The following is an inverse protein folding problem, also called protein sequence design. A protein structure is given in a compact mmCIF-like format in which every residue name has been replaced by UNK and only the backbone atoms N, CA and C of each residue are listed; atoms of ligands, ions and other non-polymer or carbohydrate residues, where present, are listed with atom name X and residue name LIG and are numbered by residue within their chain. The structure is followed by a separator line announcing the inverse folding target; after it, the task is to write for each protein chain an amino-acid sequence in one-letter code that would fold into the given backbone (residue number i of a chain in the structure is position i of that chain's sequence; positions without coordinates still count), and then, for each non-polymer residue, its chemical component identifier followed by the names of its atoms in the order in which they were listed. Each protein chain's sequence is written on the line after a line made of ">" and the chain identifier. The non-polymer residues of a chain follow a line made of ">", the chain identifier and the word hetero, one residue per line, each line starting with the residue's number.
data_IF_864461904732
#
_entry.id   IF_864461904732
#
_cell.length_a   1.000
_cell.length_b   1.000
_cell.length_c   1.000
_cell.angle_alpha   90.00
_cell.angle_beta   90.00
_cell.angle_gamma   90.00
#
_symmetry.space_group_name_H-M   'P 1'
#
loop_
_entity.id
_entity.type
_entity.pdbx_description
1 polymer ?
#
# COMPACT_ATOMS: atom_id res chain seq x y z
N UNK A 1 -9.82 0.15 -6.95
CA UNK A 1 -10.11 -0.85 -7.49
C UNK A 1 -10.97 -1.62 -6.97
N UNK A 2 -11.83 -1.71 -6.24
CA UNK A 2 -12.60 -2.79 -5.41
C UNK A 2 -13.47 -3.57 -6.36
N UNK A 3 -13.73 -2.97 -7.66
CA UNK A 3 -14.68 -3.48 -8.65
C UNK A 3 -14.02 -3.95 -10.18
N UNK A 4 -13.02 -3.45 -10.14
CA UNK A 4 -12.06 -4.01 -11.00
C UNK A 4 -12.29 -5.49 -11.56
N UNK A 5 -13.03 -5.81 -12.56
CA UNK A 5 -12.70 -7.37 -13.10
C UNK A 5 -11.31 -7.77 -13.05
N UNK A 6 -10.84 -9.16 -12.30
CA UNK A 6 -9.94 -9.34 -12.75
C UNK A 6 -8.63 -9.61 -14.25
N UNK A 7 -9.64 -9.57 -14.91
CA UNK A 7 -9.28 -9.86 -16.37
C UNK A 7 -9.07 -8.73 -16.82
N UNK A 8 -10.04 -7.11 -16.02
CA UNK A 8 -9.37 -5.97 -17.08
C UNK A 8 -8.22 -5.44 -16.57
N UNK A 9 -8.27 -5.90 -15.23
CA UNK A 9 -6.64 -5.17 -14.75
C UNK A 9 -5.39 -6.44 -15.33
N UNK A 10 -5.78 -7.90 -15.80
CA UNK A 10 -4.81 -8.73 -16.49
C UNK A 10 -4.38 -8.04 -18.14
N UNK A 11 -5.46 -7.43 -18.41
CA UNK A 11 -5.35 -7.30 -19.77
C UNK A 11 -4.62 -5.52 -19.89
N UNK A 12 -5.06 -5.05 -18.88
CA UNK A 12 -4.06 -4.06 -18.85
C UNK A 12 -2.80 -4.02 -18.51
N UNK A 13 -2.44 -4.60 -18.05
CA UNK A 13 -0.95 -5.08 -17.39
C UNK A 13 0.02 -5.64 -18.64
N UNK A 14 -1.09 -7.09 -19.40
CA UNK A 14 -0.65 -7.42 -20.14
C UNK A 14 -0.05 -6.40 -21.42
N UNK A 15 -1.12 -5.20 -22.00
CA UNK A 15 -1.22 -3.96 -22.68
C UNK A 15 0.22 -2.72 -22.66
N UNK A 16 0.39 -2.80 -20.76
CA UNK A 16 1.32 -1.91 -20.19
C UNK A 16 2.49 -2.50 -20.54
N UNK A 17 2.97 -3.88 -20.34
CA UNK A 17 4.23 -4.64 -20.27
C UNK A 17 4.42 -5.80 -21.34
N UNK A 18 3.78 -5.45 -22.75
CA UNK A 18 4.30 -6.46 -23.84
C UNK A 18 4.89 -5.28 -24.79
N UNK A 19 5.36 -3.96 -24.31
CA UNK A 19 6.13 -3.53 -24.74
C UNK A 19 7.72 -2.80 -24.47
N UNK A 20 8.74 -2.37 -24.81
CA UNK A 20 9.39 -1.64 -24.25
C UNK A 20 8.95 -0.48 -23.94
N UNK A 21 9.87 -0.31 -22.50
CA UNK A 21 11.06 -0.60 -22.05
C UNK A 21 11.42 -2.06 -21.30
N UNK A 22 10.03 -2.04 -20.45
CA UNK A 22 9.82 -3.16 -19.78
C UNK A 22 8.69 -3.94 -20.07
N UNK A 23 9.80 -5.28 -20.77
CA UNK A 23 8.88 -6.09 -21.12
C UNK A 23 9.08 -7.29 -20.17
N UNK A 24 7.55 -7.54 -18.88
CA UNK A 24 7.42 -8.31 -18.12
C UNK A 24 6.28 -9.71 -18.78
N UNK A 25 5.72 -8.87 -19.72
CA UNK A 25 4.75 -9.58 -20.24
C UNK A 25 5.55 -11.51 -20.47
N UNK A 26 4.71 -12.76 -20.53
CA UNK A 26 5.84 -13.99 -20.47
C UNK A 26 6.73 -14.57 -19.37
N UNK A 27 6.89 -13.45 -18.39
CA UNK A 27 7.55 -13.76 -16.90
C UNK A 27 7.16 -13.98 -15.64
N UNK A 28 6.93 -14.92 -14.72
CA UNK A 28 6.27 -14.15 -13.38
C UNK A 28 6.39 -13.45 -12.80
N UNK A 29 7.22 -11.56 -12.97
CA UNK A 29 7.21 -10.79 -12.33
C UNK A 29 6.45 -9.96 -12.99
N UNK A 30 5.19 -10.11 -14.00
CA UNK A 30 3.69 -9.65 -14.55
C UNK A 30 3.26 -10.04 -13.18
N UNK A 31 3.02 -11.57 -12.78
CA UNK A 31 1.99 -11.91 -11.89
C UNK A 31 2.18 -11.25 -10.72
N UNK A 32 3.06 -11.41 -10.25
CA UNK A 32 4.10 -10.63 -8.82
C UNK A 32 3.47 -9.24 -8.56
N UNK A 33 3.73 -8.31 -10.17
CA UNK A 33 3.34 -7.11 -10.08
C UNK A 33 1.50 -6.87 -9.84
N UNK A 34 0.88 -7.20 -10.53
CA UNK A 34 -0.96 -7.81 -10.95
C UNK A 34 -1.38 -8.21 -9.28
N UNK A 35 -0.51 -9.03 -9.06
CA UNK A 35 -1.20 -9.79 -7.33
C UNK A 35 -0.56 -8.21 -6.06
N UNK A 36 0.47 -7.96 -6.25
CA UNK A 36 0.65 -6.53 -5.62
C UNK A 36 -0.27 -5.19 -5.79
N UNK A 37 -0.10 -5.26 -7.16
CA UNK A 37 -1.64 -3.74 -6.89
C UNK A 37 -2.95 -4.53 -6.88
N UNK A 38 -3.19 -5.78 -6.80
CA UNK A 38 -4.71 -6.25 -6.53
C UNK A 38 -5.14 -5.92 -5.19
N UNK A 39 -3.96 -6.48 -4.16
CA UNK A 39 -4.13 -6.73 -2.75
C UNK A 39 -3.49 -5.30 -1.85
N UNK A 40 -2.76 -4.14 -2.53
CA UNK A 40 -2.81 -3.11 -2.15
C UNK A 40 -3.95 -1.98 -2.09
N UNK A 41 -4.90 -2.18 -2.26
CA UNK A 41 -6.07 -1.40 -1.54
C UNK A 41 -6.76 -1.72 -0.35
N UNK A 42 -6.33 -3.28 0.03
CA UNK A 42 -7.03 -3.70 0.91
C UNK A 42 -5.53 -3.69 2.03
N UNK A 43 -4.13 -3.47 1.80
CA UNK A 43 -3.43 -3.29 2.87
C UNK A 43 -3.77 -1.50 3.38
N UNK A 44 -3.83 -1.07 2.27
CA UNK A 44 -3.93 0.67 2.70
C UNK A 44 -5.33 0.67 3.54
N UNK A 45 -6.39 0.29 3.37
CA UNK A 45 -7.33 0.46 4.16
C UNK A 45 -7.35 -0.21 5.18
N UNK A 46 -6.46 -1.54 5.52
CA UNK A 46 -6.25 -2.06 6.89
C UNK A 46 -5.55 -0.93 7.40
N UNK A 47 -4.18 -0.56 6.93
CA UNK A 47 -3.38 0.77 7.78
C UNK A 47 -4.05 1.81 7.80
N UNK A 48 -5.18 2.04 7.22
CA UNK A 48 -5.97 3.49 7.52
C UNK A 48 -6.29 3.01 8.59
N UNK A 49 -7.57 1.65 8.63
CA UNK A 49 -8.33 1.43 9.90
C UNK A 49 -7.43 1.24 10.85
N UNK A 50 -6.29 0.61 11.14
CA UNK A 50 -5.77 0.88 12.16
C UNK A 50 -5.28 2.10 12.68
N UNK A 51 -4.84 3.07 11.72
CA UNK A 51 -4.40 4.50 12.33
C UNK A 51 -5.80 5.45 12.99
N UNK A 52 -6.98 5.29 12.78
CA UNK A 52 -8.27 5.55 13.12
C UNK A 52 -8.44 5.37 14.43
N UNK A 53 -7.84 4.21 14.94
CA UNK A 53 -7.71 3.77 16.20
C UNK A 53 -7.33 4.70 17.36
N UNK A 54 -5.73 5.46 16.21
CA UNK A 54 -4.96 5.83 17.96
C UNK A 54 -5.75 7.54 17.95
N UNK A 55 -5.51 7.63 19.11
CA UNK A 55 -5.95 8.95 19.64
C UNK A 55 -4.86 10.28 19.03
N UNK A 56 -4.66 11.53 18.73
CA UNK A 56 -3.99 12.12 18.45
C UNK A 56 -3.30 12.64 19.00
N UNK A 57 -3.92 12.93 20.63
CA UNK A 57 -3.39 12.97 22.00
C UNK A 57 -2.41 12.34 22.62
N UNK A 58 -2.31 10.55 22.17
CA UNK A 58 -1.30 9.83 22.50
C UNK A 58 0.08 10.24 21.82
N UNK A 59 -0.22 10.89 21.08
CA UNK A 59 1.31 11.47 19.89
C UNK A 59 1.70 12.75 20.48
N UNK A 60 0.56 13.43 20.79
CA UNK A 60 0.68 15.02 21.71
C UNK A 60 1.45 14.67 22.84
N UNK A 61 1.05 13.52 23.51
CA UNK A 61 1.38 13.03 25.14
C UNK A 61 3.01 12.72 24.25
N UNK A 62 3.50 12.02 23.84
CA UNK A 62 4.73 11.35 24.00
C UNK A 62 5.79 12.70 23.14
N UNK A 63 5.01 13.80 23.08
CA UNK A 63 5.81 14.81 22.15
C UNK A 63 5.86 15.65 23.56
N UNK A 64 5.27 15.95 24.49
CA UNK A 64 5.50 16.65 25.47
C UNK A 64 6.29 15.61 26.33
N UNK A 65 6.74 14.68 26.39
CA UNK A 65 7.62 14.02 27.29
C UNK A 65 9.02 13.74 26.43
N UNK A 66 9.04 14.64 25.38
CA UNK A 66 9.96 14.75 24.73
C UNK A 66 10.55 13.80 23.31
N UNK A 67 9.46 13.17 23.04
CA UNK A 67 9.58 12.48 21.80
C UNK A 67 9.35 13.23 20.68
N UNK A 68 10.55 13.29 19.79
CA UNK A 68 10.22 13.91 18.21
C UNK A 68 9.46 13.36 17.53
N UNK A 69 8.67 13.93 16.80
CA UNK A 69 7.14 13.35 15.56
C UNK A 69 7.70 12.18 15.05
N UNK A 70 9.21 12.11 14.27
CA UNK A 70 8.84 10.40 13.97
C UNK A 70 9.13 9.29 14.47
N UNK A 71 9.73 9.76 15.97
CA UNK A 71 10.08 8.81 16.99
C UNK A 71 8.76 8.48 17.85
N UNK A 72 7.65 9.50 17.97
CA UNK A 72 6.55 9.59 18.58
C UNK A 72 5.36 8.48 17.76
N UNK A 73 5.57 9.05 16.19
CA UNK A 73 5.12 8.41 15.31
C UNK A 73 5.34 6.35 15.57
N UNK A 74 6.90 6.16 15.67
CA UNK A 74 7.24 5.04 15.08
C UNK A 74 6.98 4.11 16.36
N UNK A 75 6.44 4.21 17.66
CA UNK A 75 6.81 3.69 18.81
C UNK A 75 5.59 3.76 19.27
N UNK A 76 4.48 5.09 19.16
CA UNK A 76 2.96 5.27 19.38
C UNK A 76 1.83 4.85 18.61
N UNK A 77 2.18 4.90 17.18
CA UNK A 77 1.80 5.09 16.34
C UNK A 77 1.34 3.65 15.00
N UNK A 78 2.90 3.17 15.08
CA UNK A 78 3.00 2.02 14.43
C UNK A 78 3.69 0.92 15.03
#
# INVERSE_FOLDING_TARGET
>A
PYIIPGTVLAIGFILLFNQPPLLLTGTWAILVLAYFVRKLPYSVKSAEGALYRIRPALEEAAMNLGARPLRSFAQVTF
#
